data_IF_863126379717
#
_entry.id   IF_863126379717
#
_cell.length_a   1.000
_cell.length_b   1.000
_cell.length_c   1.000
_cell.angle_alpha   90.00
_cell.angle_beta   90.00
_cell.angle_gamma   90.00
#
_symmetry.space_group_name_H-M   'P 1'
#
loop_
_entity.id
_entity.type
_entity.pdbx_description
1 polymer ?
#
# COMPACT_ATOMS: atom_id res chain seq x y z
N UNK A 1 16.85 10.90 3.24
CA UNK A 1 16.28 10.20 4.42
C UNK A 1 15.51 11.63 4.51
N UNK A 2 14.30 11.55 5.30
CA UNK A 2 14.01 12.91 6.60
C UNK A 2 14.45 12.41 7.74
N UNK A 3 14.58 13.05 8.69
CA UNK A 3 14.54 12.53 10.78
C UNK A 3 13.46 12.73 10.89
N UNK A 4 12.56 11.40 10.65
CA UNK A 4 11.54 11.26 11.04
C UNK A 4 11.42 9.58 12.03
N UNK A 5 10.83 9.67 12.90
CA UNK A 5 11.07 8.13 13.69
C UNK A 5 9.19 8.05 14.20
N UNK A 6 8.83 7.11 13.47
CA UNK A 6 7.48 6.50 14.41
C UNK A 6 7.90 6.07 15.84
N UNK A 7 6.86 6.82 16.85
CA UNK A 7 6.98 6.04 17.96
C UNK A 7 6.23 4.89 18.25
N UNK A 8 7.09 3.59 18.96
CA UNK A 8 7.06 2.53 19.69
C UNK A 8 5.71 2.13 20.26
N UNK A 9 4.60 2.90 19.65
CA UNK A 9 3.09 2.59 20.19
C UNK A 9 2.58 1.68 19.55
N UNK A 10 1.93 0.75 20.09
CA UNK A 10 0.84 -0.41 19.51
C UNK A 10 0.19 0.30 18.69
N UNK A 11 -0.60 1.31 19.15
CA UNK A 11 -1.84 1.78 18.25
C UNK A 11 -1.03 3.01 16.76
N UNK A 12 -0.10 2.79 16.64
CA UNK A 12 0.54 3.83 16.15
C UNK A 12 1.86 2.91 14.71
N UNK A 13 2.58 2.39 15.38
CA UNK A 13 3.81 1.26 15.07
C UNK A 13 3.61 0.00 14.87
N UNK A 14 2.71 0.26 13.41
CA UNK A 14 2.26 -1.29 12.72
C UNK A 14 2.99 -1.39 11.17
N UNK A 15 2.46 -2.25 10.76
CA UNK A 15 3.43 -2.85 9.32
C UNK A 15 2.98 -1.79 8.08
N UNK A 16 1.35 -1.44 8.53
CA UNK A 16 1.03 -0.52 7.59
C UNK A 16 1.58 1.26 7.87
N UNK A 17 2.11 1.28 8.97
CA UNK A 17 2.73 2.82 9.31
C UNK A 17 4.23 2.42 8.78
N UNK A 18 4.98 1.53 9.07
CA UNK A 18 6.01 1.34 8.92
C UNK A 18 6.64 1.54 7.19
N UNK A 19 5.61 0.70 6.36
CA UNK A 19 5.88 0.68 5.04
C UNK A 19 6.03 1.74 4.67
N UNK A 20 4.53 2.84 5.17
CA UNK A 20 4.48 3.98 4.18
C UNK A 20 5.33 5.32 4.65
N UNK A 21 6.18 5.35 6.05
CA UNK A 21 7.26 5.95 6.36
C UNK A 21 8.33 5.55 5.85
N UNK A 22 8.79 4.79 5.85
CA UNK A 22 9.96 4.16 4.80
C UNK A 22 9.81 4.61 3.54
N UNK A 23 8.77 4.46 2.87
CA UNK A 23 8.48 4.52 1.42
C UNK A 23 9.38 6.53 1.21
N UNK A 24 8.56 7.46 2.74
CA UNK A 24 9.23 8.59 2.38
C UNK A 24 10.49 8.75 3.24
N UNK A 25 11.25 7.99 3.45
CA UNK A 25 12.60 8.01 3.86
C UNK A 25 12.65 8.44 5.85
N UNK A 26 11.49 7.85 6.05
CA UNK A 26 11.75 7.74 7.78
C UNK A 26 11.81 6.30 8.04
N UNK A 27 11.55 5.88 9.58
CA UNK A 27 11.04 4.93 9.56
C UNK A 27 10.22 4.58 11.01
N UNK A 28 9.79 3.53 10.71
CA UNK A 28 8.86 3.11 12.49
C UNK A 28 9.89 2.35 13.26
N UNK A 29 9.27 2.02 14.24
CA UNK A 29 9.64 1.05 15.81
C UNK A 29 8.31 0.39 16.05
N UNK A 30 8.56 -0.94 15.56
CA UNK A 30 8.07 -1.89 15.78
C UNK A 30 7.92 -1.81 17.92
N UNK A 31 6.64 -1.91 19.05
CA UNK A 31 6.86 -1.97 20.00
C UNK A 31 7.48 -2.97 20.17
N UNK A 32 8.11 -3.47 22.17
CA UNK A 32 9.03 -4.57 22.19
C UNK A 32 7.48 -5.58 23.53
N UNK A 33 6.34 -4.85 23.34
CA UNK A 33 5.26 -6.06 23.93
C UNK A 33 4.64 -6.53 22.94
N UNK A 34 5.25 -6.41 21.45
CA UNK A 34 4.59 -7.31 20.87
C UNK A 34 5.56 -8.54 20.20
N UNK A 35 4.51 -10.16 20.73
CA UNK A 35 5.15 -11.19 20.35
C UNK A 35 6.07 -11.36 19.36
N UNK A 36 7.37 -12.18 19.16
CA UNK A 36 8.84 -12.28 18.45
C UNK A 36 8.27 -13.24 17.23
N UNK A 37 7.50 -13.56 17.14
CA UNK A 37 6.68 -14.45 15.67
C UNK A 37 6.14 -13.22 15.05
N UNK A 38 5.40 -12.47 15.58
CA UNK A 38 4.59 -11.46 14.87
C UNK A 38 5.49 -10.29 14.48
N UNK A 39 6.39 -9.72 15.37
CA UNK A 39 7.28 -8.85 15.01
C UNK A 39 8.03 -9.57 13.96
N UNK A 40 8.93 -10.71 13.96
CA UNK A 40 9.18 -11.10 12.52
C UNK A 40 8.37 -11.73 11.32
N UNK A 41 7.31 -11.61 11.19
CA UNK A 41 6.16 -11.48 10.46
C UNK A 41 6.14 -10.30 9.73
N UNK A 42 6.31 -8.84 10.99
CA UNK A 42 5.71 -7.90 10.32
C UNK A 42 7.38 -7.18 9.53
N UNK A 43 8.50 -7.66 10.18
CA UNK A 43 9.55 -6.99 9.03
C UNK A 43 9.38 -8.02 7.52
N UNK A 44 9.48 -9.16 7.72
CA UNK A 44 9.43 -10.23 6.34
C UNK A 44 8.45 -9.22 6.01
N UNK A 45 6.96 -8.60 6.08
CA UNK A 45 5.90 -8.41 5.59
C UNK A 45 6.34 -6.96 4.81
N UNK A 46 7.00 -6.22 5.99
CA UNK A 46 7.47 -4.80 5.27
C UNK A 46 8.67 -4.89 4.08
N UNK A 47 9.71 -5.83 4.16
CA UNK A 47 10.97 -6.22 3.38
C UNK A 47 10.87 -6.64 2.18
N UNK A 48 9.47 -7.17 2.06
CA UNK A 48 9.02 -7.64 0.61
C UNK A 48 7.92 -6.17 0.06
N UNK A 49 7.59 -5.36 0.38
CA UNK A 49 7.12 -4.25 0.03
C UNK A 49 7.81 -3.76 -0.87
N UNK A 50 7.05 -3.27 -1.80
CA UNK A 50 7.73 -1.89 -2.99
C UNK A 50 8.09 -0.73 -2.64
N UNK A 51 9.35 -0.33 -3.02
CA UNK A 51 9.63 0.82 -2.55
C UNK A 51 8.81 2.21 -2.70
N UNK A 52 8.56 1.57 -3.95
CA UNK A 52 7.65 3.09 -5.12
C UNK A 52 6.80 2.48 -4.85
N UNK A 53 5.94 1.73 -5.24
CA UNK A 53 4.35 1.75 -5.03
C UNK A 53 3.48 1.12 -3.92
N UNK A 54 2.27 2.27 -3.47
CA UNK A 54 1.44 1.57 -2.45
C UNK A 54 1.22 0.04 -2.77
N UNK A 55 0.84 -0.63 -0.99
CA UNK A 55 0.23 -1.87 -1.10
C UNK A 55 -0.83 -2.12 -1.27
N UNK A 56 -1.77 -2.40 -2.88
CA UNK A 56 -2.75 -2.38 -3.33
C UNK A 56 -3.99 -2.74 -1.50
N UNK A 57 -5.19 -2.53 -1.33
CA UNK A 57 -6.27 -3.02 -1.30
C UNK A 57 -6.90 -3.93 -2.11
N UNK A 58 -7.30 -5.51 -2.07
CA UNK A 58 -8.13 -6.26 -3.27
C UNK A 58 -8.86 -6.83 -2.68
N UNK A 59 -9.99 -7.24 -3.20
CA UNK A 59 -11.02 -7.99 -3.14
C UNK A 59 -11.38 -8.62 -4.05
N UNK A 60 -11.76 -9.75 -4.37
CA UNK A 60 -12.66 -10.33 -5.46
C UNK A 60 -14.35 -10.09 -5.93
N UNK A 61 -14.67 -10.17 -7.15
CA UNK A 61 -15.63 -9.50 -7.92
C UNK A 61 -16.83 -10.29 -7.10
N UNK A 62 -16.71 -10.95 -6.11
CA UNK A 62 -18.27 -11.75 -5.52
C UNK A 62 -18.11 -10.99 -4.31
N UNK A 63 -17.08 -10.44 -4.02
CA UNK A 63 -17.39 -9.76 -2.44
C UNK A 63 -17.98 -8.94 -2.33
N UNK A 64 -18.58 -7.87 -1.48
CA UNK A 64 -19.71 -6.90 -1.13
C UNK A 64 -19.10 -5.85 -1.13
N UNK A 65 -19.93 -4.92 -1.26
CA UNK A 65 -19.58 -3.03 -0.95
C UNK A 65 -19.44 -3.35 0.78
N UNK A 66 -19.90 -3.92 1.48
CA UNK A 66 -19.24 -3.96 2.68
C UNK A 66 -18.16 -4.17 3.08
N UNK A 67 -17.42 -5.17 2.01
CA UNK A 67 -16.18 -5.64 2.69
C UNK A 67 -15.46 -4.69 2.14
N UNK A 68 -15.57 -3.92 0.83
CA UNK A 68 -14.89 -2.58 0.38
C UNK A 68 -14.96 -1.49 1.33
N UNK A 69 -16.15 -0.89 1.83
CA UNK A 69 -16.44 0.10 2.85
C UNK A 69 -15.33 -0.13 3.75
N UNK A 70 -15.23 -1.38 4.51
CA UNK A 70 -14.21 -1.88 5.73
C UNK A 70 -13.34 -1.50 4.92
N UNK A 71 -12.77 -1.38 4.05
CA UNK A 71 -11.31 -1.61 3.96
C UNK A 71 -11.21 0.06 3.42
N UNK A 72 -11.74 0.49 2.72
CA UNK A 72 -11.24 1.67 1.95
C UNK A 72 -10.60 2.55 2.82
N UNK A 73 -10.93 2.96 4.44
CA UNK A 73 -10.44 3.89 5.55
C UNK A 73 -9.01 3.48 5.58
N UNK A 74 -8.48 2.26 5.51
CA UNK A 74 -7.33 1.57 5.90
C UNK A 74 -6.40 2.03 5.13
N UNK A 75 -6.75 2.77 4.04
CA UNK A 75 -5.18 3.23 2.98
C UNK A 75 -5.83 4.46 2.69
N UNK A 76 -4.81 5.32 2.43
CA UNK A 76 -4.78 6.82 1.86
C UNK A 76 -5.05 7.10 0.79
N UNK A 77 -4.71 5.91 0.09
CA UNK A 77 -5.06 5.96 -1.87
C UNK A 77 -6.80 5.59 -1.78
N UNK A 78 -7.50 5.30 -0.65
CA UNK A 78 -9.02 5.05 -0.38
C UNK A 78 -9.58 4.39 -1.50
N UNK A 79 -9.18 3.31 -1.96
CA UNK A 79 -9.34 2.76 -3.32
C UNK A 79 -9.25 1.24 -2.96
N UNK A 80 -9.99 -0.05 -3.30
CA UNK A 80 -9.99 -1.19 -3.30
C UNK A 80 -9.58 -1.76 -5.06
N UNK A 81 -8.48 -2.49 -5.60
CA UNK A 81 -8.47 -3.31 -6.53
C UNK A 81 -9.24 -4.18 -6.11
N UNK A 82 -10.24 -4.69 -7.98
CA UNK A 82 -10.92 -5.82 -7.38
C UNK A 82 -10.19 -7.03 -8.58
N UNK A 83 -9.71 -8.02 -8.18
CA UNK A 83 -8.88 -8.91 -8.37
C UNK A 83 -9.19 -10.01 -8.88
N UNK A 84 -9.10 -10.91 -10.06
CA UNK A 84 -9.39 -12.49 -10.36
C UNK A 84 -8.33 -12.83 -11.09
N UNK A 85 -7.63 -13.77 -10.17
CA UNK A 85 -6.33 -14.50 -10.92
C UNK A 85 -5.11 -13.70 -10.79
N UNK A 86 -5.49 -13.27 -9.82
CA UNK A 86 -4.14 -11.87 -9.40
C UNK A 86 -4.14 -10.64 -10.01
N UNK A 87 -4.73 -10.49 -11.18
CA UNK A 87 -5.52 -9.48 -12.38
C UNK A 87 -5.97 -8.07 -12.25
N UNK A 88 -5.63 -6.93 -11.93
CA UNK A 88 -6.72 -6.32 -12.03
C UNK A 88 -8.07 -6.19 -12.74
N UNK A 89 -9.63 -6.25 -12.36
CA UNK A 89 -10.66 -6.73 -13.26
C UNK A 89 -11.14 -4.80 -13.23
N UNK A 90 -11.04 -4.01 -11.71
CA UNK A 90 -11.71 -3.37 -12.06
C UNK A 90 -11.20 -2.66 -10.13
N UNK A 91 -11.47 -1.23 -10.05
CA UNK A 91 -11.66 -0.34 -8.91
C UNK A 91 -13.15 0.19 -8.00
N UNK A 92 -12.80 0.09 -6.85
CA UNK A 92 -13.73 0.62 -6.42
C UNK A 92 -13.52 1.68 -5.02
N UNK A 93 -14.18 2.47 -5.58
CA UNK A 93 -13.80 4.07 -4.55
C UNK A 93 -15.04 3.96 -3.34
N UNK A 94 -14.99 4.99 -2.46
CA UNK A 94 -15.60 5.32 -2.25
C UNK A 94 -16.91 5.87 -2.13
N UNK A 95 -16.75 6.53 -3.49
CA UNK A 95 -17.86 7.38 -4.34
C UNK A 95 -19.00 6.29 -5.09
N UNK A 96 -17.99 5.05 -5.66
CA UNK A 96 -19.16 3.83 -6.38
C UNK A 96 -19.73 2.85 -5.12
N UNK A 97 -19.30 3.27 -3.65
CA UNK A 97 -20.21 2.65 -2.65
C UNK A 97 -21.54 3.65 -2.19
N UNK A 98 -21.12 5.02 -2.77
CA UNK A 98 -22.35 5.74 -2.24
C UNK A 98 -23.83 4.93 -2.59
N UNK A 99 -24.64 5.27 -1.56
CA UNK A 99 -26.36 5.10 -2.36
C UNK A 99 -26.35 3.21 -2.67
N UNK A 100 -25.68 2.53 -2.35
CA UNK A 100 -25.58 1.43 -3.16
C UNK A 100 -25.73 0.51 -1.55
N UNK A 101 -26.68 -0.68 -1.75
CA UNK A 101 -27.06 -1.81 -0.84
C UNK A 101 -25.46 -2.43 -0.66
N UNK A 102 -25.22 -3.07 0.71
CA UNK A 102 -24.34 -3.22 1.48
C UNK A 102 -24.11 -4.90 0.58
N UNK A 103 -24.60 -5.39 0.55
CA UNK A 103 -24.89 -6.51 0.12
C UNK A 103 -24.42 -6.69 -1.50
N UNK A 104 -24.99 -5.84 -2.06
CA UNK A 104 -24.57 -5.53 -3.36
C UNK A 104 -22.90 -6.40 -4.24
N UNK A 105 -22.95 -7.40 -5.17
CA UNK A 105 -21.84 -7.73 -5.39
C UNK A 105 -20.70 -6.67 -5.92
N UNK A 106 -19.37 -6.48 -5.76
CA UNK A 106 -18.28 -5.71 -6.38
C UNK A 106 -18.41 -5.88 -8.20
N UNK A 107 -18.26 -6.36 -8.83
CA UNK A 107 -18.40 -6.64 -10.49
C UNK A 107 -19.32 -5.88 -10.25
N UNK A 108 -20.45 -5.28 -10.21
CA UNK A 108 -21.38 -4.45 -10.54
C UNK A 108 -21.54 -3.22 -10.29
N UNK A 109 -20.73 -3.05 -9.25
CA UNK A 109 -20.14 -1.22 -9.24
C UNK A 109 -19.12 -1.04 -9.29
N UNK A 110 -18.15 -1.96 -9.42
CA UNK A 110 -16.83 -1.54 -9.75
C UNK A 110 -16.12 -0.67 -11.06
N UNK A 111 -15.65 0.43 -11.15
CA UNK A 111 -15.35 0.90 -12.34
C UNK A 111 -14.45 0.28 -13.24
N UNK A 112 -14.59 -0.21 -14.79
CA UNK A 112 -13.93 -1.29 -15.51
C UNK A 112 -12.97 -0.73 -16.12
N UNK A 113 -12.81 0.80 -16.19
CA UNK A 113 -11.92 1.46 -17.19
C UNK A 113 -10.47 1.82 -16.68
N UNK A 114 -9.83 0.74 -16.45
CA UNK A 114 -8.72 0.55 -15.67
C UNK A 114 -7.36 1.29 -16.74
N UNK A 115 -6.85 2.09 -16.55
CA UNK A 115 -5.77 2.88 -16.65
C UNK A 115 -4.60 2.35 -15.71
N UNK A 116 -3.62 1.37 -16.20
CA UNK A 116 -2.69 0.69 -15.34
C UNK A 116 -1.35 1.36 -16.05
N UNK A 117 -0.48 0.81 -14.88
CA UNK A 117 0.96 1.53 -14.77
C UNK A 117 1.73 0.18 -15.19
N UNK A 118 3.20 0.02 -15.80
CA UNK A 118 4.19 -1.12 -15.19
C UNK A 118 4.82 -0.44 -14.14
N UNK A 119 5.38 -1.94 -13.81
CA UNK A 119 5.80 -1.98 -12.45
C UNK A 119 7.03 -0.99 -12.88
N UNK A 120 8.12 -0.86 -13.52
CA UNK A 120 9.01 -0.25 -14.30
C UNK A 120 9.03 0.84 -14.66
N UNK A 121 8.05 2.08 -14.46
CA UNK A 121 8.12 3.10 -14.65
C UNK A 121 8.37 4.16 -13.54
N UNK A 122 8.82 4.95 -14.18
CA UNK A 122 9.78 5.80 -13.10
C UNK A 122 8.74 6.76 -12.75
N UNK A 123 8.84 7.78 -11.20
CA UNK A 123 8.07 8.59 -10.57
C UNK A 123 8.10 9.83 -11.36
N UNK A 124 8.28 10.27 -12.69
CA UNK A 124 7.75 11.42 -13.08
C UNK A 124 6.92 11.54 -14.48
N UNK A 125 7.35 10.24 -14.80
CA UNK A 125 6.49 9.65 -15.90
C UNK A 125 5.34 9.24 -15.73
N UNK A 126 5.30 8.17 -14.58
CA UNK A 126 4.40 7.95 -13.89
C UNK A 126 2.95 9.34 -13.31
N UNK A 127 3.58 10.09 -13.02
CA UNK A 127 2.73 11.08 -12.51
C UNK A 127 2.10 12.05 -13.96
N UNK A 128 2.94 12.24 -14.65
CA UNK A 128 2.62 12.85 -15.94
C UNK A 128 1.66 12.03 -16.59
N UNK A 129 1.72 10.83 -16.81
CA UNK A 129 0.87 9.76 -17.32
C UNK A 129 -0.63 9.44 -16.36
N UNK A 130 -0.92 9.76 -15.08
CA UNK A 130 -1.88 9.90 -14.53
C UNK A 130 -2.79 11.70 -14.65
N UNK A 131 -1.62 12.64 -14.77
CA UNK A 131 -2.21 13.80 -14.58
C UNK A 131 -2.47 14.11 -15.96
N UNK A 132 -2.03 13.44 -17.33
CA UNK A 132 -2.72 13.63 -18.74
C UNK A 132 -4.08 12.82 -19.21
N UNK A 133 -3.84 11.72 -18.23
CA UNK A 133 -5.35 10.51 -18.48
C UNK A 133 -6.40 11.23 -17.42
N UNK A 134 -6.49 12.55 -16.23
CA UNK A 134 -6.76 12.90 -15.43
C UNK A 134 -7.36 11.73 -14.28
N UNK A 135 -6.11 10.92 -14.07
CA UNK A 135 -6.66 9.76 -13.12
C UNK A 135 -5.98 10.21 -11.87
N UNK A 136 -6.44 9.93 -10.74
CA UNK A 136 -6.15 10.02 -9.16
C UNK A 136 -5.58 9.11 -9.06
N UNK A 137 -5.65 8.02 -9.56
CA UNK A 137 -4.70 6.70 -9.58
C UNK A 137 -4.90 5.53 -9.95
N UNK A 138 -3.64 4.56 -10.22
CA UNK A 138 -4.15 3.40 -11.62
C UNK A 138 -3.04 2.26 -10.58
N UNK A 139 -3.69 1.43 -10.65
CA UNK A 139 -3.28 -0.31 -10.24
C UNK A 139 -1.42 -0.48 -10.82
N UNK A 140 -1.00 -0.97 -10.62
CA UNK A 140 0.45 -1.14 -11.34
C UNK A 140 0.17 -2.61 -11.25
N UNK A 141 0.94 -2.79 -12.36
CA UNK A 141 1.33 -4.36 -12.78
C UNK A 141 2.71 -5.24 -13.46
N UNK A 142 2.74 -6.31 -13.65
CA UNK A 142 4.16 -6.86 -14.00
C UNK A 142 4.25 -6.82 -15.15
N UNK A 143 4.92 -7.39 -15.81
CA UNK A 143 5.04 -8.07 -17.31
C UNK A 143 4.46 -8.93 -17.71
N UNK A 144 3.38 -9.70 -16.70
CA UNK A 144 2.33 -11.11 -16.96
C UNK A 144 1.04 -10.11 -16.80
N UNK A 145 0.93 -8.53 -16.47
CA UNK A 145 -0.49 -8.34 -16.10
C UNK A 145 -0.74 -8.73 -14.60
N UNK A 146 -0.33 -9.17 -13.77
CA UNK A 146 -0.47 -9.18 -13.12
C UNK A 146 -0.35 -8.00 -11.81
N UNK A 147 -1.11 -7.94 -10.64
CA UNK A 147 -0.92 -6.63 -9.43
C UNK A 147 0.19 -6.33 -9.04
N UNK A 148 1.16 -6.04 -9.12
CA UNK A 148 2.38 -5.55 -7.95
C UNK A 148 1.91 -4.31 -7.34
N UNK A 149 1.01 -3.30 -7.30
CA UNK A 149 0.99 -2.31 -6.66
C UNK A 149 -0.25 -1.40 -7.13
N UNK A 150 -0.01 -0.34 -6.24
CA UNK A 150 -0.90 0.69 -6.42
C UNK A 150 -0.09 1.71 -6.54
N UNK A 151 -0.64 2.92 -7.37
CA UNK A 151 -0.02 4.28 -7.37
C UNK A 151 -0.92 5.40 -7.35
N UNK A 152 -1.09 6.02 -6.52
CA UNK A 152 -1.36 7.89 -6.55
C UNK A 152 -1.00 8.89 -7.24
N UNK A 153 -1.18 9.84 -8.13
CA UNK A 153 -0.83 10.80 -8.81
C UNK A 153 0.32 11.55 -7.85
N UNK A 154 -0.47 11.61 -6.27
CA UNK A 154 0.17 12.23 -4.86
C UNK A 154 0.80 11.53 -4.24
N UNK A 155 1.61 10.24 -4.46
CA UNK A 155 2.15 9.01 -4.49
C UNK A 155 3.18 9.13 -5.29
N UNK A 156 3.34 9.58 -6.53
CA UNK A 156 3.94 10.03 -7.66
C UNK A 156 5.15 11.09 -7.46
N UNK A 157 4.32 12.03 -7.16
CA UNK A 157 4.52 13.26 -7.01
C UNK A 157 5.94 13.32 -5.70
N UNK A 158 5.58 13.03 -4.41
CA UNK A 158 5.98 12.87 -3.60
C UNK A 158 7.21 11.86 -3.49
N UNK A 159 7.61 10.88 -4.32
CA UNK A 159 8.90 10.19 -4.58
C UNK A 159 9.18 10.46 -6.07
N UNK A 160 9.48 11.49 -6.09
CA UNK A 160 10.02 12.88 -6.63
C UNK A 160 10.87 13.73 -6.03
N UNK A 161 10.54 13.64 -4.42
CA UNK A 161 10.78 14.46 -3.84
C UNK A 161 11.24 14.23 -2.42
N UNK A 162 11.18 13.01 -2.33
CA UNK A 162 11.25 12.11 -0.92
C UNK A 162 11.79 10.90 -1.43
N UNK A 163 13.29 10.32 -1.10
CA UNK A 163 13.84 8.93 -1.08
C UNK A 163 13.25 7.92 -0.22
N UNK A 164 13.18 7.02 -0.58
CA UNK A 164 12.90 5.67 0.38
C UNK A 164 13.98 5.58 1.15
N UNK A 165 13.90 5.10 2.87
CA UNK A 165 14.66 4.57 3.26
C UNK A 165 14.99 2.67 3.32
N UNK A 166 15.78 2.96 2.65
CA UNK A 166 15.95 1.16 2.26
C UNK A 166 17.93 0.77 2.85
N UNK A 167 17.75 -0.52 2.87
CA UNK A 167 18.92 -1.32 3.11
C UNK A 167 19.88 -1.52 2.14
N UNK A 168 21.05 -2.00 2.27
CA UNK A 168 21.82 -2.51 1.56
C UNK A 168 20.84 -3.17 0.23
N UNK A 169 20.31 -4.07 0.53
CA UNK A 169 19.68 -4.86 -0.53
C UNK A 169 18.27 -4.81 -1.45
N UNK A 170 17.58 -2.97 -0.63
CA UNK A 170 17.07 -2.06 -1.35
C UNK A 170 15.67 -2.75 -1.03
N UNK A 171 15.92 -3.20 0.31
CA UNK A 171 14.25 -3.22 1.36
C UNK A 171 13.95 -2.10 2.01
N UNK A 172 12.47 -2.21 2.31
CA UNK A 172 12.25 -0.85 3.07
C UNK A 172 12.55 -0.80 4.50
N UNK A 173 13.49 -0.01 5.18
CA UNK A 173 14.18 0.02 6.42
C UNK A 173 12.80 -0.22 7.75
N UNK A 174 13.07 -1.05 8.78
CA UNK A 174 12.08 -1.08 9.47
C UNK A 174 12.95 -1.28 11.21
N UNK A 175 12.45 -1.16 12.31
CA UNK A 175 13.10 -1.06 13.54
C UNK A 175 11.95 -1.75 14.37
N UNK A 176 12.69 -2.52 15.39
CA UNK A 176 11.89 -3.18 16.32
C UNK A 176 12.70 -2.48 18.15
N UNK A 177 11.76 -2.30 18.96
CA UNK A 177 12.13 -2.10 20.33
C UNK A 177 12.77 -3.67 21.07
N UNK A 178 13.81 -3.74 21.52
CA UNK A 178 13.51 -4.77 22.05
C UNK A 178 13.99 -4.39 23.43
N UNK A 179 13.62 -4.79 24.56
CA UNK A 179 13.63 -5.26 26.02
C UNK A 179 15.02 -5.41 26.84
N UNK A 180 15.13 -4.76 27.30
CA UNK A 180 16.87 -4.90 28.54
C UNK A 180 17.13 -6.35 29.13
N UNK A 181 15.96 -7.11 28.51
CA UNK A 181 15.95 -8.42 29.50
C UNK A 181 15.64 -9.46 28.05
N UNK A 182 15.15 -8.64 27.28
CA UNK A 182 15.03 -9.84 25.80
C UNK A 182 15.74 -10.87 25.58
N UNK A 183 15.57 -11.84 25.52
CA UNK A 183 16.51 -12.41 24.37
C UNK A 183 16.86 -12.26 23.09
N UNK A 184 17.74 -11.46 22.69
CA UNK A 184 18.36 -10.77 21.14
C UNK A 184 18.64 -11.81 20.54
N UNK A 185 18.85 -13.25 20.59
CA UNK A 185 19.13 -14.08 19.69
C UNK A 185 18.67 -14.95 18.67
#
# INVERSE_FOLDING_TARGET
TIPLVVANMTAVSGRRMAETIARRGGIAVIPQDIPLDVVDSVIKWVKSRHTFFDTPLTLSPQQTVADAVSLLSKRAHGAVVIVENNKPLGIVTEEDCAGVDRFTQLHTVMSKDLLTLKDGADARQAFDFLHDNRRKLAPVVNGKGELSGILTRVGALRSTLYAPAVDAQNHLRIAAAIGINGDVA
#
